data_IF_358045837400
#
_entry.id   IF_358045837400
#
_cell.length_a   1.000
_cell.length_b   1.000
_cell.length_c   1.000
_cell.angle_alpha   90.00
_cell.angle_beta   90.00
_cell.angle_gamma   90.00
#
_symmetry.space_group_name_H-M   'P 1'
#
loop_
_entity.id
_entity.type
_entity.pdbx_description
1 polymer ?
#
# COMPACT_ATOMS: atom_id res chain seq x y z
N UNK A 1 -11.96 -50.60 -11.20
CA UNK A 1 -11.64 -49.44 -11.97
C UNK A 1 -11.52 -48.65 -10.67
N UNK A 2 -10.42 -48.28 -10.11
CA UNK A 2 -10.08 -47.82 -8.76
C UNK A 2 -9.59 -46.52 -8.65
N UNK A 3 -10.63 -45.24 -8.43
CA UNK A 3 -10.64 -43.98 -8.94
C UNK A 3 -8.99 -43.72 -8.11
N UNK A 4 -8.12 -43.15 -8.53
CA UNK A 4 -7.02 -42.36 -7.83
C UNK A 4 -6.91 -41.91 -6.71
N UNK A 5 -7.15 -42.09 -5.64
CA UNK A 5 -7.27 -41.27 -4.20
C UNK A 5 -6.20 -39.59 -4.66
N UNK A 6 -6.52 -38.83 -5.42
CA UNK A 6 -5.50 -37.88 -5.22
C UNK A 6 -4.60 -37.52 -3.92
N UNK A 7 -3.76 -37.54 -4.05
CA UNK A 7 -2.47 -37.50 -2.46
C UNK A 7 -3.01 -36.04 -1.70
N UNK A 8 -3.26 -36.33 -0.35
CA UNK A 8 -3.20 -35.13 0.51
C UNK A 8 -2.60 -34.79 0.16
N UNK A 9 -2.45 -33.01 -0.46
CA UNK A 9 -1.61 -32.20 -0.85
C UNK A 9 -0.22 -31.67 0.18
N UNK A 10 0.82 -31.99 0.84
CA UNK A 10 1.33 -31.37 1.71
C UNK A 10 1.00 -30.11 1.71
N UNK A 11 0.82 -29.57 3.02
CA UNK A 11 1.10 -28.11 2.98
C UNK A 11 2.64 -27.52 3.23
N UNK A 12 2.42 -26.75 2.22
CA UNK A 12 3.87 -25.91 2.11
C UNK A 12 4.41 -25.48 3.31
N UNK A 13 5.14 -26.35 3.83
CA UNK A 13 6.45 -26.40 5.32
C UNK A 13 7.01 -24.70 4.96
N UNK A 14 6.57 -24.14 6.22
CA UNK A 14 7.04 -22.71 6.70
C UNK A 14 8.46 -22.65 6.52
N UNK A 15 9.15 -22.59 5.79
CA UNK A 15 10.82 -22.15 5.97
C UNK A 15 10.86 -21.89 7.73
N UNK A 16 11.15 -22.31 8.35
CA UNK A 16 11.40 -21.77 10.20
C UNK A 16 11.41 -20.68 10.18
N UNK A 17 11.21 -20.44 11.25
CA UNK A 17 11.07 -19.15 11.97
C UNK A 17 11.96 -17.97 11.69
N UNK A 18 12.10 -17.14 11.30
CA UNK A 18 12.65 -15.80 10.78
C UNK A 18 13.48 -15.66 11.98
N UNK A 19 14.99 -15.44 12.16
CA UNK A 19 16.07 -15.52 12.54
C UNK A 19 15.45 -14.15 13.25
N UNK A 20 16.10 -14.09 15.15
CA UNK A 20 15.70 -13.51 15.82
C UNK A 20 15.88 -11.96 15.56
N UNK A 21 16.82 -11.96 14.77
CA UNK A 21 17.20 -10.25 13.87
C UNK A 21 16.29 -9.70 13.35
N UNK A 22 15.64 -10.51 12.66
CA UNK A 22 14.32 -9.77 11.96
C UNK A 22 13.40 -9.13 12.16
N UNK A 23 12.60 -9.49 13.60
CA UNK A 23 12.44 -8.82 14.45
C UNK A 23 12.32 -7.67 15.01
N UNK A 24 11.47 -6.77 14.78
CA UNK A 24 11.74 -5.63 16.01
C UNK A 24 11.60 -5.71 17.70
N UNK A 25 13.04 -5.52 17.54
CA UNK A 25 13.19 -5.48 19.51
C UNK A 25 12.36 -4.87 20.36
N UNK A 26 11.36 -4.26 19.88
CA UNK A 26 9.83 -3.49 20.64
C UNK A 26 10.20 -1.96 20.48
N UNK A 27 11.18 -0.98 19.91
CA UNK A 27 11.38 -0.01 19.39
C UNK A 27 10.64 0.01 17.95
N UNK A 28 10.78 1.22 18.05
CA UNK A 28 9.99 2.35 16.97
C UNK A 28 11.05 1.66 15.47
N UNK A 29 11.13 1.59 14.72
CA UNK A 29 11.98 0.88 13.56
C UNK A 29 12.47 2.21 12.74
N UNK A 30 13.90 2.82 13.28
CA UNK A 30 13.96 3.62 12.03
C UNK A 30 14.06 3.63 10.54
N UNK A 31 13.95 4.56 9.82
CA UNK A 31 13.62 4.08 8.36
C UNK A 31 14.59 3.09 7.35
N UNK A 32 15.71 2.96 8.27
CA UNK A 32 16.75 2.00 7.32
C UNK A 32 15.94 0.32 7.84
N UNK A 33 15.52 0.41 8.78
CA UNK A 33 15.02 -0.87 10.00
C UNK A 33 14.21 -1.19 9.38
N UNK A 34 13.11 -0.43 8.98
CA UNK A 34 11.61 -0.54 8.59
C UNK A 34 12.15 -0.75 6.99
N UNK A 35 13.31 -0.60 6.02
CA UNK A 35 13.15 -0.79 4.95
C UNK A 35 13.72 -2.55 4.78
N UNK A 36 14.64 -2.92 5.88
CA UNK A 36 15.32 -4.29 6.05
C UNK A 36 14.01 -4.94 6.38
N UNK A 37 13.09 -4.61 7.19
CA UNK A 37 12.03 -5.65 7.48
C UNK A 37 11.13 -5.59 6.81
N UNK A 38 11.09 -4.62 5.58
CA UNK A 38 9.88 -4.81 4.50
C UNK A 38 11.01 -5.52 3.56
N UNK A 39 11.85 -5.59 3.23
CA UNK A 39 12.61 -7.15 2.30
C UNK A 39 12.63 -8.28 2.70
N UNK A 40 12.80 -8.27 4.16
CA UNK A 40 12.89 -9.53 4.57
C UNK A 40 11.12 -10.21 4.44
N UNK A 41 10.22 -9.51 4.26
CA UNK A 41 9.15 -10.05 4.37
C UNK A 41 8.35 -10.12 2.90
N UNK A 42 8.99 -9.09 2.43
CA UNK A 42 8.93 -9.33 0.37
C UNK A 42 10.13 -10.71 0.52
N UNK A 43 10.96 -10.78 0.63
CA UNK A 43 11.65 -12.03 0.27
C UNK A 43 10.67 -13.57 0.91
N UNK A 44 10.56 -13.46 2.35
CA UNK A 44 9.63 -14.96 2.89
C UNK A 44 8.55 -15.16 1.74
N UNK A 45 7.58 -14.04 1.40
CA UNK A 45 6.23 -14.13 0.62
C UNK A 45 6.86 -14.62 -0.76
N UNK A 46 7.56 -14.18 -1.43
CA UNK A 46 8.28 -14.63 -2.60
C UNK A 46 8.94 -15.99 -2.90
N UNK A 47 9.83 -16.21 -1.57
CA UNK A 47 9.92 -17.80 -1.22
C UNK A 47 8.78 -18.50 -1.37
N UNK A 48 7.61 -18.34 -0.99
CA UNK A 48 6.27 -18.84 -0.26
C UNK A 48 5.35 -19.16 -1.74
N UNK A 49 5.53 -17.95 -2.39
CA UNK A 49 4.92 -17.58 -4.10
C UNK A 49 5.19 -18.48 -4.90
N UNK A 50 6.73 -18.58 -4.95
CA UNK A 50 7.25 -18.47 -6.12
C UNK A 50 7.54 -20.11 -6.22
N UNK A 51 7.52 -21.43 -5.67
CA UNK A 51 7.05 -22.81 -6.46
C UNK A 51 5.48 -23.01 -7.13
N UNK A 52 4.65 -21.84 -7.01
CA UNK A 52 3.59 -21.61 -7.80
C UNK A 52 2.38 -22.65 -7.41
N UNK A 53 1.87 -22.68 -6.17
CA UNK A 53 1.52 -23.64 -5.64
C UNK A 53 -0.26 -23.51 -6.19
N UNK A 54 -1.11 -24.32 -6.31
CA UNK A 54 -2.05 -24.63 -7.19
C UNK A 54 -3.13 -22.97 -6.77
N UNK A 55 -2.64 -22.71 -5.58
CA UNK A 55 -4.38 -21.52 -5.34
C UNK A 55 -3.23 -20.57 -5.71
N UNK A 56 -2.34 -20.17 -6.21
CA UNK A 56 -1.35 -18.83 -6.00
C UNK A 56 -1.83 -18.17 -7.19
N UNK A 57 -2.65 -18.80 -8.17
CA UNK A 57 -3.35 -17.79 -9.43
C UNK A 57 -4.40 -17.16 -8.25
N UNK A 58 -5.57 -17.60 -7.48
CA UNK A 58 -6.86 -17.12 -7.07
C UNK A 58 -5.78 -16.40 -5.89
N UNK A 59 -4.50 -16.57 -5.39
CA UNK A 59 -4.19 -15.28 -4.31
C UNK A 59 -4.16 -14.24 -5.10
N UNK A 60 -2.93 -14.16 -6.35
CA UNK A 60 -3.02 -13.09 -7.27
C UNK A 60 -4.10 -12.31 -7.56
N UNK A 61 -4.70 -12.87 -7.84
CA UNK A 61 -6.34 -12.66 -8.28
C UNK A 61 -7.18 -11.59 -7.82
N UNK A 62 -7.01 -12.14 -5.87
CA UNK A 62 -7.52 -11.62 -4.97
C UNK A 62 -6.35 -10.39 -4.60
N UNK A 63 -5.27 -10.43 -4.11
CA UNK A 63 -4.19 -9.06 -4.33
C UNK A 63 -4.83 -8.29 -5.23
N UNK A 64 -4.58 -8.56 -6.80
CA UNK A 64 -5.02 -7.28 -7.46
C UNK A 64 -6.26 -6.54 -7.35
N UNK A 65 -7.01 -7.24 -6.96
CA UNK A 65 -8.33 -6.25 -6.84
C UNK A 65 -8.35 -5.76 -5.48
N UNK A 66 -7.31 -6.51 -4.40
CA UNK A 66 -7.47 -5.26 -3.35
C UNK A 66 -6.83 -3.85 -3.22
N UNK A 67 -5.37 -4.23 -4.28
CA UNK A 67 -4.57 -3.42 -4.63
C UNK A 67 -5.04 -1.99 -5.61
N UNK A 68 -6.32 -2.73 -6.48
CA UNK A 68 -6.94 -1.69 -7.48
C UNK A 68 -7.78 -0.85 -6.24
N UNK A 69 -8.75 -1.29 -5.66
CA UNK A 69 -9.72 -0.89 -4.95
C UNK A 69 -8.77 0.33 -3.81
N UNK A 70 -7.87 -0.44 -3.11
CA UNK A 70 -6.74 1.09 -2.79
C UNK A 70 -6.52 1.84 -3.67
N UNK A 71 -5.78 1.62 -4.66
CA UNK A 71 -5.31 2.34 -5.83
C UNK A 71 -6.28 3.49 -6.33
N UNK A 72 -7.58 3.11 -6.88
CA UNK A 72 -8.87 3.68 -6.80
C UNK A 72 -9.18 5.06 -5.79
N UNK A 73 -9.03 4.16 -4.44
CA UNK A 73 -9.12 4.98 -3.18
C UNK A 73 -8.62 6.66 -3.34
N UNK A 74 -6.92 6.11 -3.50
CA UNK A 74 -6.42 7.21 -3.98
C UNK A 74 -6.26 7.99 -5.34
N UNK A 75 -6.78 7.49 -6.15
CA UNK A 75 -7.25 8.32 -6.85
C UNK A 75 -9.04 9.26 -6.45
N UNK A 76 -9.10 9.23 -5.37
CA UNK A 76 -9.81 10.00 -4.96
C UNK A 76 -11.48 9.45 -5.27
N UNK A 77 -11.86 8.50 -5.70
CA UNK A 77 -12.68 7.47 -6.02
C UNK A 77 -13.25 6.83 -5.05
N UNK A 78 -14.22 6.05 -4.91
CA UNK A 78 -14.97 5.38 -4.03
C UNK A 78 -15.59 3.87 -4.03
N UNK A 79 -15.51 3.48 -5.53
CA UNK A 79 -15.34 1.69 -5.80
C UNK A 79 -14.97 1.07 -5.00
N UNK A 80 -15.39 -0.04 -4.40
CA UNK A 80 -15.48 -1.16 -3.49
C UNK A 80 -14.74 -2.28 -4.61
N UNK A 81 -14.53 -3.51 -3.82
CA UNK A 81 -13.95 -4.66 -4.57
C UNK A 81 -15.15 -5.50 -5.42
N UNK A 82 -16.51 -5.13 -5.08
CA UNK A 82 -17.80 -5.43 -5.98
C UNK A 82 -17.78 -4.91 -6.79
N UNK A 83 -18.02 -3.47 -6.50
CA UNK A 83 -17.79 -2.16 -8.00
C UNK A 83 -17.16 -2.51 -9.04
N UNK A 84 -15.67 -3.02 -8.34
CA UNK A 84 -14.94 -3.10 -9.78
C UNK A 84 -14.70 -4.40 -10.43
N UNK A 85 -15.22 -5.66 -9.85
CA UNK A 85 -15.54 -6.61 -10.08
C UNK A 85 -16.83 -6.53 -11.24
N UNK A 86 -17.78 -6.29 -10.79
CA UNK A 86 -19.11 -4.97 -12.00
C UNK A 86 -18.50 -4.83 -13.04
N UNK A 87 -17.85 -3.75 -13.05
CA UNK A 87 -17.19 -2.54 -13.70
C UNK A 87 -16.32 -3.53 -15.08
N UNK A 88 -15.50 -4.81 -14.60
CA UNK A 88 -14.95 -5.29 -15.51
C UNK A 88 -15.39 -6.81 -16.24
N UNK A 89 -16.31 -6.95 -14.96
CA UNK A 89 -16.93 -8.33 -15.56
C UNK A 89 -18.48 -8.38 -16.38
N UNK A 90 -18.71 -7.14 -16.25
CA UNK A 90 -20.49 -6.50 -16.89
C UNK A 90 -19.76 -5.83 -18.06
N UNK A 91 -18.96 -5.26 -18.63
CA UNK A 91 -18.45 -4.61 -19.78
C UNK A 91 -17.64 -5.98 -20.51
N UNK A 92 -18.73 -5.53 -21.83
CA UNK A 92 -18.59 -6.36 -22.81
C UNK A 92 -17.16 -6.88 -23.39
N UNK A 93 -16.33 -7.68 -24.51
CA UNK A 93 -15.56 -7.84 -24.66
C UNK A 93 -14.90 -6.39 -25.52
N UNK A 94 -13.99 -6.00 -24.93
CA UNK A 94 -13.40 -5.38 -25.48
C UNK A 94 -13.99 -3.78 -25.50
N UNK A 95 -14.71 -3.51 -24.64
CA UNK A 95 -15.89 -2.49 -24.11
C UNK A 95 -14.57 -1.36 -23.25
N UNK A 96 -15.06 -0.25 -22.79
CA UNK A 96 -14.37 0.39 -21.83
C UNK A 96 -15.61 0.62 -20.43
N UNK A 97 -14.58 -0.41 -19.56
CA UNK A 97 -14.88 -1.19 -17.84
C UNK A 97 -15.19 0.68 -16.84
N UNK A 98 -14.75 1.71 -17.61
CA UNK A 98 -14.60 2.82 -16.91
C UNK A 98 -13.32 3.04 -16.15
N UNK A 99 -13.23 4.37 -15.66
CA UNK A 99 -11.99 4.84 -15.43
C UNK A 99 -11.39 3.92 -13.81
N UNK A 100 -12.04 3.28 -13.01
CA UNK A 100 -12.21 2.45 -12.22
C UNK A 100 -12.05 1.17 -12.62
N UNK A 101 -12.70 0.82 -13.43
CA UNK A 101 -12.06 -1.12 -14.03
C UNK A 101 -10.76 -0.76 -14.62
N UNK A 102 -10.46 0.04 -15.47
CA UNK A 102 -9.12 0.52 -15.89
C UNK A 102 -8.23 0.19 -15.00
N UNK A 103 -7.81 1.09 -13.81
CA UNK A 103 -7.23 0.84 -12.82
C UNK A 103 -7.06 -0.64 -12.30
N UNK A 104 -8.92 -1.62 -12.22
CA UNK A 104 -8.32 -2.64 -11.90
C UNK A 104 -7.84 -4.11 -12.96
N UNK A 105 -7.98 -3.43 -14.49
CA UNK A 105 -7.13 -4.26 -15.66
C UNK A 105 -5.73 -4.36 -15.12
N UNK A 106 -5.41 -2.68 -15.43
CA UNK A 106 -3.77 -2.33 -15.16
C UNK A 106 -3.37 -3.36 -13.87
N UNK A 107 -3.83 -3.60 -12.53
CA UNK A 107 -3.89 -4.25 -11.09
C UNK A 107 -3.23 -5.68 -12.02
N UNK A 108 -4.67 -6.01 -12.45
CA UNK A 108 -5.07 -7.93 -13.02
C UNK A 108 -3.60 -7.88 -13.85
N UNK A 109 -3.52 -7.08 -14.81
CA UNK A 109 -2.16 -7.42 -16.14
C UNK A 109 -1.23 -7.80 -15.03
N UNK A 110 -0.77 -6.57 -13.60
CA UNK A 110 0.18 -7.08 -12.87
C UNK A 110 0.56 -8.16 -12.11
N UNK A 111 -0.83 -8.76 -12.02
CA UNK A 111 -0.80 -10.09 -11.75
C UNK A 111 -0.61 -11.18 -12.27
N UNK A 112 -0.61 -10.77 -13.60
CA UNK A 112 -0.36 -12.15 -14.29
C UNK A 112 1.40 -12.20 -14.29
N UNK A 113 1.41 -13.47 -15.11
CA UNK A 113 3.52 -14.17 -15.19
C UNK A 113 4.21 -12.84 -16.28
N UNK A 114 5.34 -12.71 -15.12
CA UNK A 114 6.14 -11.43 -15.81
C UNK A 114 6.48 -11.17 -16.77
N UNK A 115 5.65 -10.07 -16.83
CA UNK A 115 5.58 -8.58 -18.09
C UNK A 115 6.54 -8.45 -18.24
N UNK A 116 7.72 -8.36 -19.71
CA UNK A 116 8.60 -8.01 -19.53
C UNK A 116 8.48 -6.39 -19.10
N UNK A 117 9.54 -5.80 -19.07
CA UNK A 117 10.19 -4.41 -18.14
C UNK A 117 10.31 -3.96 -19.56
N UNK A 118 9.95 -2.69 -20.19
CA UNK A 118 9.99 -2.10 -21.05
C UNK A 118 9.23 -0.80 -21.07
N UNK A 119 10.03 0.36 -21.63
CA UNK A 119 8.95 1.81 -21.83
C UNK A 119 7.19 1.43 -22.78
N UNK A 120 7.72 0.66 -23.42
CA UNK A 120 6.05 0.01 -24.13
C UNK A 120 4.80 -0.62 -23.05
N UNK A 121 5.41 -1.40 -22.34
CA UNK A 121 4.87 -2.49 -21.22
C UNK A 121 4.08 -1.29 -19.98
N UNK A 122 5.33 -0.15 -19.77
CA UNK A 122 4.71 0.53 -18.87
C UNK A 122 3.99 1.66 -19.55
N UNK A 123 3.86 2.37 -20.52
CA UNK A 123 3.15 3.52 -21.15
C UNK A 123 1.73 2.93 -21.26
N UNK A 124 1.43 1.58 -21.45
CA UNK A 124 0.18 0.92 -21.88
C UNK A 124 -0.36 0.79 -20.16
N UNK A 125 0.57 0.90 -19.39
CA UNK A 125 -0.06 0.78 -17.58
C UNK A 125 -0.82 2.36 -17.40
N UNK A 126 0.76 3.03 -17.91
CA UNK A 126 0.44 4.72 -17.35
C UNK A 126 -1.00 5.03 -18.23
N UNK A 127 -1.74 4.79 -19.34
CA UNK A 127 -2.47 5.15 -20.18
C UNK A 127 -4.03 4.30 -19.67
N UNK A 128 -3.66 2.66 -19.37
CA UNK A 128 -4.96 2.32 -17.88
C UNK A 128 -5.23 2.80 -16.82
N UNK A 129 -3.72 3.92 -16.10
CA UNK A 129 -4.07 4.81 -15.38
C UNK A 129 -4.39 5.62 -15.40
N UNK A 130 -4.23 6.31 -16.52
CA UNK A 130 -4.67 7.67 -16.76
C UNK A 130 -3.66 8.92 -16.24
N UNK A 131 -2.04 8.34 -16.51
CA UNK A 131 -1.47 8.93 -15.98
C UNK A 131 -0.37 9.50 -16.85
N UNK A 132 0.04 10.64 -16.88
CA UNK A 132 0.80 10.90 -18.11
C UNK A 132 2.07 10.88 -18.28
N UNK A 133 2.34 10.48 -19.56
CA UNK A 133 2.95 9.71 -19.62
C UNK A 133 3.76 10.50 -20.68
N UNK A 134 5.58 10.52 -20.85
CA UNK A 134 6.56 11.27 -21.46
C UNK A 134 7.36 10.73 -22.30
N UNK A 135 8.25 11.61 -23.39
CA UNK A 135 9.41 10.44 -23.76
C UNK A 135 10.23 11.01 -22.33
N UNK A 136 10.72 11.80 -21.61
CA UNK A 136 11.25 12.15 -19.83
C UNK A 136 11.40 10.06 -19.18
N UNK A 137 10.04 9.78 -19.34
CA UNK A 137 9.80 8.80 -17.81
C UNK A 137 9.93 7.61 -19.11
N UNK A 138 9.93 7.33 -20.75
CA UNK A 138 10.24 5.82 -21.55
C UNK A 138 11.83 6.68 -21.43
N UNK A 139 12.43 7.83 -21.45
CA UNK A 139 13.91 6.73 -21.31
C UNK A 139 14.50 6.56 -20.01
N UNK A 140 13.88 7.34 -18.79
CA UNK A 140 14.08 6.63 -17.72
C UNK A 140 13.42 4.99 -17.46
N UNK A 141 12.51 4.54 -18.25
CA UNK A 141 12.06 3.18 -18.28
C UNK A 141 13.35 2.50 -18.98
N UNK A 142 13.60 2.86 -20.10
CA UNK A 142 14.85 2.22 -21.06
C UNK A 142 16.16 2.31 -20.51
N UNK A 143 16.45 3.21 -19.53
CA UNK A 143 17.89 3.35 -18.75
C UNK A 143 17.50 1.80 -17.92
N UNK A 144 16.78 1.73 -17.70
CA UNK A 144 16.61 0.86 -16.14
C UNK A 144 16.47 -0.52 -16.33
N UNK A 145 15.19 -0.45 -17.80
CA UNK A 145 15.62 -2.26 -18.79
C UNK A 145 17.29 -2.73 -19.22
N UNK A 146 17.75 -1.11 -19.79
CA UNK A 146 19.28 -1.96 -20.07
C UNK A 146 20.14 -2.02 -19.33
N UNK A 147 20.23 -1.44 -17.81
CA UNK A 147 20.79 -1.81 -16.31
C UNK A 147 20.31 -3.09 -15.95
N UNK A 148 19.01 -3.63 -16.40
CA UNK A 148 19.08 -5.07 -15.71
C UNK A 148 19.54 -6.13 -16.83
N UNK A 149 19.22 -5.69 -18.32
CA UNK A 149 19.98 -6.44 -19.07
C UNK A 149 21.63 -6.23 -19.28
N UNK A 150 22.22 -5.78 -18.65
CA UNK A 150 23.76 -5.81 -18.31
C UNK A 150 24.15 -6.49 -16.99
N UNK A 151 22.73 -7.00 -16.68
CA UNK A 151 23.48 -7.79 -15.38
C UNK A 151 24.07 -6.78 -13.77
N UNK A 152 23.19 -5.79 -14.07
CA UNK A 152 23.56 -4.92 -13.14
C UNK A 152 22.48 -5.41 -11.81
N UNK A 153 22.83 -4.93 -10.22
CA UNK A 153 22.13 -5.47 -9.31
C UNK A 153 21.03 -4.90 -9.58
N UNK A 154 19.57 -5.81 -9.55
CA UNK A 154 17.83 -5.40 -9.77
C UNK A 154 17.90 -3.78 -8.22
N UNK A 155 18.12 -3.64 -7.09
CA UNK A 155 17.90 -3.02 -6.24
C UNK A 155 18.99 -1.57 -7.14
N UNK A 156 20.38 -1.56 -7.72
CA UNK A 156 20.84 -0.45 -7.66
C UNK A 156 19.73 0.33 -9.48
N UNK A 157 19.53 -1.00 -10.16
CA UNK A 157 18.74 -0.52 -11.38
C UNK A 157 17.38 0.01 -10.86
N UNK A 158 17.29 0.09 -9.62
CA UNK A 158 15.72 0.41 -9.20
C UNK A 158 15.71 1.56 -8.83
N UNK A 159 16.72 1.87 -8.32
CA UNK A 159 17.19 2.98 -7.68
C UNK A 159 17.47 4.24 -8.54
N UNK A 160 18.43 3.94 -9.53
CA UNK A 160 18.80 4.44 -10.70
C UNK A 160 17.18 5.05 -11.48
N UNK A 161 16.51 4.38 -11.48
CA UNK A 161 15.12 4.28 -12.05
C UNK A 161 14.36 5.66 -11.24
N UNK A 162 13.89 5.41 -10.09
CA UNK A 162 13.21 6.23 -9.29
C UNK A 162 14.22 7.62 -8.93
N UNK A 163 15.44 7.67 -9.35
CA UNK A 163 16.36 9.10 -9.32
C UNK A 163 16.02 9.26 -10.76
N UNK A 164 15.88 8.79 -11.88
CA UNK A 164 15.77 9.27 -12.98
C UNK A 164 13.81 9.61 -13.13
N UNK A 165 12.92 8.86 -12.75
CA UNK A 165 11.71 9.31 -12.36
C UNK A 165 11.52 10.86 -11.58
N UNK A 166 12.50 11.17 -10.31
CA UNK A 166 12.21 12.08 -9.17
C UNK A 166 13.30 13.18 -10.38
N UNK A 167 13.46 13.35 -11.19
CA UNK A 167 14.24 14.26 -11.75
C UNK A 167 13.32 15.01 -13.11
N UNK A 168 13.22 13.78 -14.07
CA UNK A 168 12.16 13.67 -14.74
C UNK A 168 10.70 14.90 -14.10
N UNK A 169 10.04 14.15 -13.09
CA UNK A 169 8.54 14.70 -12.30
C UNK A 169 8.91 15.77 -11.50
N UNK A 170 9.77 17.07 -12.23
CA UNK A 170 9.77 18.07 -11.10
C UNK A 170 8.61 18.48 -9.99
N UNK A 171 7.37 17.89 -10.03
CA UNK A 171 6.42 17.83 -9.61
C UNK A 171 5.89 16.29 -8.44
N UNK A 172 7.53 16.13 -8.16
CA UNK A 172 7.85 15.42 -6.51
C UNK A 172 7.46 16.89 -5.65
N UNK A 173 6.60 17.95 -5.65
CA UNK A 173 5.92 18.86 -4.35
C UNK A 173 5.09 18.21 -3.83
N UNK A 174 4.60 16.51 -4.43
CA UNK A 174 3.59 16.16 -3.73
C UNK A 174 4.64 15.25 -2.23
N UNK A 175 5.23 15.01 -3.23
CA UNK A 175 6.38 13.97 -1.56
C UNK A 175 6.73 15.30 -0.66
N UNK A 176 7.53 16.28 -1.04
CA UNK A 176 8.27 16.93 -0.82
C UNK A 176 7.21 17.68 0.43
N UNK A 177 5.80 18.08 -0.14
CA UNK A 177 4.93 18.23 0.85
C UNK A 177 4.01 17.21 1.77
N UNK A 178 4.39 15.85 1.99
CA UNK A 178 3.85 15.01 2.47
C UNK A 178 5.13 15.34 3.48
N UNK A 179 6.68 15.22 3.37
CA UNK A 179 7.49 15.01 4.31
C UNK A 179 7.58 16.41 5.21
N UNK A 180 7.35 17.65 4.32
CA UNK A 180 7.55 18.10 5.15
C UNK A 180 6.05 18.95 6.19
N UNK A 181 4.79 17.79 6.18
CA UNK A 181 4.09 17.81 7.08
C UNK A 181 4.66 17.08 8.32
N UNK A 182 5.78 16.54 8.34
CA UNK A 182 6.06 15.77 10.21
C UNK A 182 7.04 16.80 10.18
N UNK A 183 7.45 17.43 9.46
CA UNK A 183 8.35 18.85 10.33
C UNK A 183 7.60 19.96 10.35
N UNK A 184 6.59 20.19 10.20
CA UNK A 184 5.43 21.43 10.50
C UNK A 184 5.36 21.20 12.21
N UNK A 185 6.15 21.85 12.80
CA UNK A 185 6.40 21.89 14.50
C UNK A 185 5.53 23.50 14.83
N UNK A 186 4.68 24.46 13.90
CA UNK A 186 4.11 25.51 14.26
C UNK A 186 2.68 25.75 13.32
N UNK A 187 1.76 26.49 14.35
CA UNK A 187 0.13 26.86 13.73
C UNK A 187 0.61 27.45 12.16
N UNK A 188 1.90 28.29 12.21
CA UNK A 188 2.04 28.63 10.73
C UNK A 188 3.02 28.45 9.98
N UNK A 189 3.56 27.64 10.23
CA UNK A 189 3.75 26.15 9.08
C UNK A 189 2.65 25.11 8.90
N UNK A 190 2.11 24.79 9.65
CA UNK A 190 0.84 23.92 9.34
C UNK A 190 0.16 24.82 8.02
N UNK A 191 0.07 26.23 8.01
CA UNK A 191 -0.99 26.82 7.13
C UNK A 191 0.07 26.85 5.92
N UNK A 192 0.83 27.24 5.82
CA UNK A 192 1.78 27.80 4.53
C UNK A 192 1.88 26.21 4.14
N UNK A 193 1.87 24.73 4.90
CA UNK A 193 1.76 23.52 4.41
C UNK A 193 0.54 23.04 3.66
N UNK A 194 -0.45 23.37 4.50
CA UNK A 194 -2.07 23.36 3.54
C UNK A 194 -2.58 24.20 2.44
N UNK A 195 -1.60 25.00 2.46
CA UNK A 195 -2.20 26.06 0.94
C UNK A 195 -1.79 25.24 -0.11
N UNK A 196 0.13 24.76 0.05
CA UNK A 196 0.63 24.09 -0.73
C UNK A 196 0.32 22.77 -1.20
N UNK A 197 -0.14 21.84 -0.04
CA UNK A 197 -0.87 20.29 0.07
C UNK A 197 -2.21 20.10 -0.98
N UNK A 198 -3.07 21.64 -0.45
CA UNK A 198 -4.34 21.36 -1.09
C UNK A 198 -4.28 21.76 -2.83
N UNK A 199 -2.92 22.16 -3.71
CA UNK A 199 -2.80 22.25 -4.94
C UNK A 199 -2.24 21.21 -5.33
N UNK A 200 -1.48 19.96 -4.87
CA UNK A 200 -0.96 18.96 -4.95
C UNK A 200 -1.88 17.82 -5.01
N UNK A 201 -0.74 16.55 -5.24
CA UNK A 201 -1.42 14.92 -5.76
C UNK A 201 -2.08 15.17 -3.68
N UNK A 202 -1.77 15.64 -2.72
CA UNK A 202 -2.11 15.22 -1.60
C UNK A 202 -3.28 15.79 -1.14
N UNK A 203 -3.95 16.78 -1.75
CA UNK A 203 -5.21 17.52 -1.49
C UNK A 203 -6.20 16.80 -1.09
N UNK A 204 -6.37 15.70 -1.09
CA UNK A 204 -7.37 14.66 -0.14
C UNK A 204 -7.47 14.51 1.58
N UNK A 205 -6.08 14.46 1.72
CA UNK A 205 -5.62 14.24 3.09
C UNK A 205 -5.25 15.86 3.60
N UNK A 206 -5.13 16.70 2.57
CA UNK A 206 -4.86 18.44 2.70
C UNK A 206 -6.31 18.06 3.57
N UNK A 207 -7.01 18.28 2.98
CA UNK A 207 -8.80 18.31 3.03
C UNK A 207 -9.25 17.56 4.44
N UNK A 208 -8.32 16.54 4.74
CA UNK A 208 -9.05 15.66 5.70
C UNK A 208 -8.11 16.56 6.78
N UNK A 209 -6.79 16.90 6.99
CA UNK A 209 -6.43 17.85 7.83
C UNK A 209 -7.20 19.30 8.03
N UNK A 210 -7.63 20.03 7.16
CA UNK A 210 -8.31 20.89 6.81
C UNK A 210 -9.55 20.76 7.75
N UNK A 211 -10.64 19.74 7.60
CA UNK A 211 -11.30 19.20 8.15
C UNK A 211 -11.17 19.36 10.17
N UNK A 212 -10.16 18.70 10.72
CA UNK A 212 -9.37 18.05 11.80
C UNK A 212 -8.85 19.55 12.21
N UNK A 213 -8.65 20.65 11.45
CA UNK A 213 -7.32 21.97 11.64
C UNK A 213 -7.84 22.58 13.62
N UNK A 214 -8.60 22.72 13.70
CA UNK A 214 -9.02 22.85 15.38
C UNK A 214 -8.34 21.98 16.02
N UNK A 215 -8.45 20.44 16.17
CA UNK A 215 -7.98 19.38 16.83
C UNK A 215 -6.50 19.39 16.93
N UNK A 216 -5.96 19.53 15.38
CA UNK A 216 -4.31 19.80 15.06
C UNK A 216 -4.02 20.82 15.45
N UNK A 217 -4.30 21.97 15.58
CA UNK A 217 -3.73 23.21 16.17
C UNK A 217 -3.55 23.53 17.45
N UNK A 218 -4.54 22.79 18.12
CA UNK A 218 -4.74 22.33 19.76
C UNK A 218 -3.89 21.89 19.48
N UNK A 219 -3.40 20.09 19.33
CA UNK A 219 -2.34 19.53 19.61
C UNK A 219 -0.94 19.47 19.24
N UNK A 220 -0.69 21.02 18.32
CA UNK A 220 0.63 21.40 18.45
C UNK A 220 1.21 22.46 19.38
N UNK A 221 -0.19 23.16 19.88
CA UNK A 221 0.21 24.12 20.75
C UNK A 221 -0.02 23.89 22.51
N UNK A 222 -0.53 22.52 22.25
CA UNK A 222 -0.50 22.08 23.81
C UNK A 222 0.58 21.15 24.34
N UNK A 223 0.85 21.27 25.71
CA UNK A 223 2.13 20.62 26.28
C UNK A 223 1.43 19.15 26.35
N UNK A 224 0.46 18.76 26.34
CA UNK A 224 0.32 17.68 26.71
C UNK A 224 0.02 16.25 26.42
N UNK A 225 0.34 15.26 27.47
CA UNK A 225 0.53 14.12 26.78
C UNK A 225 -0.20 13.11 26.63
N UNK A 226 -0.57 12.93 25.45
CA UNK A 226 -2.18 11.48 25.18
C UNK A 226 -1.64 9.70 25.75
N UNK A 227 -0.54 9.88 26.62
CA UNK A 227 -0.07 8.49 26.99
C UNK A 227 -0.80 7.91 28.20
N UNK A 228 -1.88 8.50 28.37
CA UNK A 228 -3.44 7.74 29.33
C UNK A 228 -3.99 8.13 28.81
N UNK A 229 -4.51 8.54 27.65
CA UNK A 229 -5.80 8.69 26.65
C UNK A 229 -5.55 7.01 25.95
N UNK A 230 -4.40 6.88 25.22
CA UNK A 230 -3.78 6.00 24.51
C UNK A 230 -3.87 4.64 25.56
N UNK A 231 -3.88 4.75 26.55
CA UNK A 231 -3.62 3.60 27.74
C UNK A 231 -5.20 3.18 27.99
N UNK A 232 -6.22 4.27 28.16
CA UNK A 232 -7.79 3.76 28.35
C UNK A 232 -7.64 3.40 26.78
N UNK A 233 -7.62 3.68 26.19
CA UNK A 233 -8.24 3.09 24.56
C UNK A 233 -7.89 1.74 24.65
N UNK A 234 -6.49 1.16 24.88
CA UNK A 234 -5.92 0.16 24.30
C UNK A 234 -6.80 -0.91 26.07
N UNK A 235 -6.70 -0.53 26.45
CA UNK A 235 -7.41 -0.93 27.77
C UNK A 235 -8.33 -1.46 27.30
N UNK A 236 -9.43 -0.50 27.26
CA UNK A 236 -11.03 -0.85 26.07
C UNK A 236 -11.31 -1.23 24.97
N UNK A 237 -10.33 -1.81 24.11
CA UNK A 237 -9.62 -2.80 23.47
C UNK A 237 -9.52 -3.87 23.11
N UNK A 238 -8.58 -4.53 24.38
CA UNK A 238 -8.63 -5.35 25.44
C UNK A 238 -9.74 -5.97 25.63
N UNK A 239 -10.62 -5.02 26.75
CA UNK A 239 -11.28 -5.53 27.52
C UNK A 239 -12.62 -5.97 26.33
N UNK A 240 -13.11 -5.66 25.34
CA UNK A 240 -13.58 -5.85 24.08
C UNK A 240 -13.53 -7.04 23.32
N UNK A 241 -12.54 -6.88 23.21
CA UNK A 241 -11.86 -8.61 22.77
C UNK A 241 -11.68 -9.69 23.49
N UNK A 242 -11.26 -9.90 24.66
CA UNK A 242 -11.74 -10.97 25.80
C UNK A 242 -13.15 -10.91 25.70
N UNK A 243 -14.14 -9.80 25.71
CA UNK A 243 -15.54 -10.18 25.87
C UNK A 243 -16.11 -10.83 24.30
N UNK A 244 -15.48 -10.70 23.61
CA UNK A 244 -15.90 -11.22 22.08
C UNK A 244 -15.47 -12.66 21.72
N UNK A 245 -14.16 -12.88 22.60
CA UNK A 245 -14.02 -14.63 22.52
C UNK A 245 -14.50 -15.06 23.59
N UNK A 246 -15.01 -14.97 24.57
CA UNK A 246 -15.82 -15.61 25.78
C UNK A 246 -17.28 -15.07 26.02
N UNK A 247 -18.54 -15.65 25.41
CA UNK A 247 -19.50 -14.93 25.32
C UNK A 247 -20.54 -14.91 26.85
N UNK A 248 -19.74 -15.44 27.85
CA UNK A 248 -20.05 -16.23 29.03
C UNK A 248 -19.60 -15.08 30.34
N UNK A 249 -20.21 -13.89 30.28
CA UNK A 249 -19.96 -13.44 31.51
C UNK A 249 -21.18 -12.72 31.89
N UNK A 250 -21.91 -12.46 33.24
CA UNK A 250 -23.13 -11.97 33.56
C UNK A 250 -22.97 -10.29 33.78
N UNK A 251 -23.79 -9.77 33.37
CA UNK A 251 -23.53 -8.02 33.60
C UNK A 251 -24.11 -8.05 34.98
N UNK A 252 -23.25 -7.50 36.25
CA UNK A 252 -23.86 -6.85 37.46
C UNK A 252 -23.66 -5.72 37.30
N UNK A 253 -24.61 -4.65 36.75
CA UNK A 253 -24.52 -3.63 37.40
C UNK A 253 -24.74 -3.16 38.85
N UNK A 254 -23.69 -2.70 39.52
CA UNK A 254 -24.05 -1.80 40.18
C UNK A 254 -23.16 -0.08 40.49
N UNK A 255 -24.22 0.54 40.22
CA UNK A 255 -24.47 1.76 39.97
C UNK A 255 -24.08 2.43 41.63
N UNK A 256 -23.22 3.30 42.44
CA UNK A 256 -23.93 4.27 43.25
C UNK A 256 -23.85 4.11 44.82
N UNK A 257 -23.18 3.60 45.48
CA UNK A 257 -22.60 4.49 46.66
C UNK A 257 -21.06 4.52 46.94
#
# INVERSE_FOLDING_TARGET
>A
MDSPVTPLVASPVLPAALPGWTLPRGREPDKIAAAFAAGIVLKSLDDFVRPAPIWVGCWRARQALKCAAVSVRLMGRNEDEAALRDAVLLTAAGGDPGPAGRVFLATKRLSTRKPAFSSKVVGELADLLGLVWDDRLAAAVDQADDALQSGRPAPLAAADLVSAIHAARRDAEARDVVESFHESKSSVDLEAWIERATKSLVASFANGVIRDRAAIQNAITSQWSNGQTEGQITKLKLIKRERDEHPTFPFVIEAAR
#
